data_IF_586053579568
#
_entry.id   IF_586053579568
#
_cell.length_a   1.000
_cell.length_b   1.000
_cell.length_c   1.000
_cell.angle_alpha   90.00
_cell.angle_beta   90.00
_cell.angle_gamma   90.00
#
_symmetry.space_group_name_H-M   'P 1'
#
loop_
_entity.id
_entity.type
_entity.pdbx_description
1 polymer ?
#
# COMPACT_ATOMS: atom_id res chain seq x y z
N UNK A 1 14.08 -21.98 9.45
CA UNK A 1 13.36 -20.79 9.35
C UNK A 1 13.60 -19.81 8.71
N UNK A 2 13.13 -19.29 8.19
CA UNK A 2 13.11 -17.84 7.47
C UNK A 2 12.47 -16.83 8.07
N UNK A 3 13.41 -16.64 9.06
CA UNK A 3 12.24 -15.23 9.36
C UNK A 3 12.46 -13.82 8.86
N UNK A 4 11.04 -13.21 8.43
CA UNK A 4 10.92 -12.22 7.00
C UNK A 4 10.67 -11.16 8.38
N UNK A 5 11.50 -10.00 8.31
CA UNK A 5 10.40 -8.40 8.67
C UNK A 5 9.54 -8.09 8.22
N UNK A 6 8.96 -7.68 8.72
CA UNK A 6 7.57 -7.12 8.42
C UNK A 6 7.85 -5.54 8.25
N UNK A 7 7.47 -4.51 7.39
CA UNK A 7 7.19 -3.43 7.96
C UNK A 7 5.51 -2.38 7.68
N UNK A 8 5.52 -1.83 8.61
CA UNK A 8 4.07 -1.17 8.69
C UNK A 8 4.91 0.07 8.75
N UNK A 9 4.63 0.87 6.82
CA UNK A 9 4.10 2.41 6.66
C UNK A 9 2.95 2.99 6.49
N UNK A 10 2.76 4.01 7.26
CA UNK A 10 1.70 4.58 7.36
C UNK A 10 1.90 6.44 7.68
N UNK A 11 1.21 6.68 7.47
CA UNK A 11 0.62 8.23 8.16
C UNK A 11 0.86 8.14 9.27
N UNK A 12 0.01 6.96 10.57
CA UNK A 12 -0.54 6.78 11.67
C UNK A 12 -1.57 8.26 11.91
N UNK A 13 -1.58 9.10 10.97
CA UNK A 13 -2.69 10.35 11.32
C UNK A 13 -3.69 10.36 10.63
N UNK A 14 -4.05 9.15 9.65
CA UNK A 14 -5.41 9.23 8.79
C UNK A 14 -5.04 9.76 7.58
N UNK A 15 -6.24 10.30 7.12
CA UNK A 15 -6.18 11.11 5.33
C UNK A 15 -6.09 12.70 5.97
N UNK A 16 -5.35 13.05 6.35
CA UNK A 16 -5.19 14.43 7.23
C UNK A 16 -4.23 15.24 6.01
N UNK A 17 -3.33 14.33 5.54
CA UNK A 17 -2.02 15.11 4.71
C UNK A 17 -2.95 15.55 3.49
N UNK A 18 -1.92 16.40 2.75
CA UNK A 18 -2.35 17.40 1.69
C UNK A 18 -2.93 16.84 0.22
N UNK A 19 -2.64 16.11 -0.29
CA UNK A 19 -2.92 15.13 -1.29
C UNK A 19 -4.20 14.43 -0.91
N UNK A 20 -4.54 14.06 0.08
CA UNK A 20 -6.06 13.24 0.41
C UNK A 20 -7.01 14.33 0.93
N UNK A 21 -6.31 15.64 1.06
CA UNK A 21 -7.29 17.04 1.16
C UNK A 21 -7.66 17.53 -0.11
N UNK A 22 -7.23 17.20 -1.10
CA UNK A 22 -7.21 17.47 -2.29
C UNK A 22 -7.40 16.11 -3.57
N UNK A 23 -8.13 15.27 -3.13
CA UNK A 23 -8.03 14.04 -3.95
C UNK A 23 -9.37 14.20 -4.02
N UNK A 24 -10.02 13.39 -5.10
CA UNK A 24 -11.77 13.52 -5.60
C UNK A 24 -11.93 12.66 -4.63
N UNK A 25 -11.33 11.10 -3.97
CA UNK A 25 -11.83 10.36 -2.95
C UNK A 25 -12.37 11.27 -1.53
N UNK A 26 -13.06 12.25 -2.19
CA UNK A 26 -13.13 13.11 -0.74
C UNK A 26 -14.22 12.52 0.17
N UNK A 27 -14.64 11.37 0.23
CA UNK A 27 -15.70 11.31 1.48
C UNK A 27 -14.73 10.76 2.67
N UNK A 28 -13.28 10.30 2.01
CA UNK A 28 -12.39 9.82 2.90
C UNK A 28 -11.27 11.31 3.47
N UNK A 29 -11.50 12.51 3.20
CA UNK A 29 -11.03 13.28 4.01
C UNK A 29 -11.34 13.60 5.47
N UNK A 30 -10.35 13.56 6.03
CA UNK A 30 -9.89 13.58 7.64
C UNK A 30 -10.65 12.23 8.35
N UNK A 31 -11.00 11.17 7.82
CA UNK A 31 -11.20 10.08 7.96
C UNK A 31 -9.90 9.28 8.65
N UNK A 32 -10.25 8.05 9.66
CA UNK A 32 -8.68 6.99 9.70
C UNK A 32 -8.25 7.66 11.33
N UNK A 33 -8.52 8.82 11.92
CA UNK A 33 -7.89 9.42 12.60
C UNK A 33 -7.94 8.96 13.58
N UNK A 34 -8.58 8.06 14.22
CA UNK A 34 -8.78 6.99 15.90
C UNK A 34 -7.39 6.10 16.15
N UNK A 35 -6.21 5.99 15.16
CA UNK A 35 -5.25 5.42 15.43
C UNK A 35 -3.94 6.65 15.77
N UNK A 36 -2.88 5.77 16.13
CA UNK A 36 -1.38 6.04 16.40
C UNK A 36 -0.55 5.31 16.42
N UNK A 37 0.44 5.49 15.72
CA UNK A 37 1.98 4.83 16.02
C UNK A 37 2.45 3.73 16.99
N UNK A 38 1.92 4.75 18.45
CA UNK A 38 1.94 4.34 19.72
C UNK A 38 0.85 2.74 20.15
N UNK A 39 -0.42 3.25 19.40
CA UNK A 39 -1.04 2.36 19.88
C UNK A 39 -0.72 0.75 18.50
N UNK A 40 -0.58 0.82 17.60
CA UNK A 40 -0.17 -0.02 16.67
C UNK A 40 0.68 -0.59 17.35
N UNK A 41 2.07 -0.03 17.65
CA UNK A 41 3.33 -0.67 18.26
C UNK A 41 2.97 -1.23 19.78
N UNK A 42 1.67 -1.64 20.42
CA UNK A 42 1.32 -1.42 21.67
C UNK A 42 0.44 -2.49 21.39
N UNK A 43 -0.19 -2.75 20.26
CA UNK A 43 -1.17 -3.96 19.25
C UNK A 43 0.09 -4.93 19.19
N UNK A 44 1.19 -4.93 18.79
CA UNK A 44 2.12 -5.42 18.01
C UNK A 44 3.12 -6.15 18.98
N UNK A 45 2.99 -5.62 20.02
CA UNK A 45 3.83 -5.63 21.13
C UNK A 45 4.70 -7.27 21.57
N UNK A 46 3.99 -8.38 21.03
CA UNK A 46 3.98 -9.96 21.11
C UNK A 46 5.24 -10.36 20.15
N UNK A 47 4.89 -9.43 19.42
CA UNK A 47 5.86 -9.92 18.01
C UNK A 47 7.16 -8.85 17.91
N UNK A 48 8.45 -9.78 17.62
CA UNK A 48 9.52 -9.04 17.40
C UNK A 48 10.23 -8.85 15.93
N UNK A 49 10.20 -9.10 14.93
CA UNK A 49 9.99 -9.28 13.71
C UNK A 49 9.65 -8.45 12.81
N UNK A 50 8.75 -6.89 13.31
CA UNK A 50 8.36 -5.51 12.38
C UNK A 50 9.11 -4.47 12.71
N UNK A 51 9.12 -3.70 12.13
CA UNK A 51 9.05 -2.23 12.66
C UNK A 51 7.97 -1.18 11.57
N UNK A 52 7.64 -0.47 12.49
CA UNK A 52 6.66 0.76 11.85
C UNK A 52 7.51 1.60 11.35
N UNK A 53 7.33 2.72 10.44
CA UNK A 53 7.76 3.53 10.23
C UNK A 53 6.25 5.07 9.61
N UNK A 54 6.69 6.05 9.84
CA UNK A 54 5.84 6.83 9.92
C UNK A 54 6.68 7.49 8.50
N UNK A 55 5.76 7.56 7.75
CA UNK A 55 6.14 8.18 6.17
C UNK A 55 4.85 8.27 5.77
N UNK A 56 4.64 9.60 5.06
CA UNK A 56 3.69 10.10 3.64
C UNK A 56 4.34 8.92 2.20
N UNK A 57 3.30 7.75 2.08
CA UNK A 57 4.32 6.86 0.75
C UNK A 57 3.69 8.23 -0.72
N UNK A 58 3.33 9.41 -1.03
CA UNK A 58 2.91 10.28 -1.76
C UNK A 58 4.22 11.35 -1.91
N UNK A 59 5.02 11.34 -0.58
CA UNK A 59 6.16 12.18 -0.89
C UNK A 59 7.50 11.79 -0.39
N UNK A 60 7.36 10.81 0.48
CA UNK A 60 8.58 10.21 0.93
C UNK A 60 8.99 8.61 0.11
N UNK A 61 9.99 8.59 -0.02
CA UNK A 61 10.83 7.12 -0.67
C UNK A 61 10.79 6.03 0.39
N UNK A 62 10.57 4.83 -0.30
CA UNK A 62 10.89 3.78 0.75
C UNK A 62 12.20 3.70 1.37
N UNK A 63 12.59 3.55 3.01
CA UNK A 63 13.61 3.66 3.36
C UNK A 63 14.62 2.27 2.43
N UNK A 64 15.79 2.69 1.76
CA UNK A 64 16.61 2.17 1.28
C UNK A 64 16.57 0.97 1.93
N UNK A 65 16.87 0.32 3.33
CA UNK A 65 17.18 -0.66 3.63
C UNK A 65 15.53 -1.79 3.38
N UNK A 66 14.92 -1.78 2.87
CA UNK A 66 13.78 -2.12 2.80
C UNK A 66 14.01 -2.83 1.01
N UNK A 67 14.46 -3.57 0.54
CA UNK A 67 14.76 -4.63 -0.20
C UNK A 67 14.21 -6.12 -0.46
N UNK A 68 14.32 -6.82 -1.62
CA UNK A 68 13.53 -8.18 -1.67
C UNK A 68 12.96 -8.20 -1.17
N UNK A 69 11.05 -7.50 -1.69
CA UNK A 69 9.74 -7.66 -1.27
C UNK A 69 9.35 -8.91 -1.41
N UNK A 70 8.68 -9.78 -0.99
CA UNK A 70 8.29 -10.63 -1.31
C UNK A 70 6.80 -10.62 -1.14
N UNK A 71 5.67 -9.48 -0.32
CA UNK A 71 4.50 -9.43 -0.22
C UNK A 71 4.55 -8.16 -0.02
N UNK A 72 3.81 -6.95 -0.61
CA UNK A 72 3.58 -5.77 -0.44
C UNK A 72 2.51 -5.23 -0.50
N UNK A 73 1.75 -5.30 0.58
CA UNK A 73 0.08 -5.21 0.53
C UNK A 73 0.00 -3.66 0.78
N UNK A 74 -0.84 -2.77 -0.14
CA UNK A 74 -0.93 -1.69 -0.43
C UNK A 74 -2.59 -1.34 -0.20
N UNK A 75 -3.05 -0.81 1.12
CA UNK A 75 -3.82 -0.57 1.67
C UNK A 75 -3.96 0.72 2.24
N UNK A 76 -3.85 1.59 0.94
CA UNK A 76 -3.80 3.30 1.23
C UNK A 76 -5.22 3.93 0.47
N UNK A 77 -5.87 3.45 0.33
CA UNK A 77 -7.38 4.50 -0.64
C UNK A 77 -7.39 4.88 -1.43
N UNK A 78 -6.45 6.36 -1.68
CA UNK A 78 -6.69 6.93 -2.57
C UNK A 78 -6.03 6.90 -3.38
N UNK A 79 -5.68 7.59 -4.91
CA UNK A 79 -5.48 6.85 -5.77
C UNK A 79 -3.92 7.54 -6.10
N UNK A 80 -3.08 8.71 -4.99
CA UNK A 80 -2.25 9.18 -5.25
C UNK A 80 -1.30 8.22 -4.46
N UNK A 81 -1.76 7.67 -3.33
CA UNK A 81 -0.63 7.34 -2.00
C UNK A 81 -0.81 5.81 -2.88
N UNK A 82 -1.90 5.01 -3.34
CA UNK A 82 -2.08 3.54 -4.47
C UNK A 82 -0.83 3.13 -5.19
N UNK A 83 -0.98 4.76 -6.42
CA UNK A 83 -0.23 4.78 -7.17
C UNK A 83 1.34 5.21 -7.01
N UNK A 84 1.40 6.30 -5.81
CA UNK A 84 2.88 6.10 -5.75
C UNK A 84 3.50 4.97 -4.81
N UNK A 85 2.86 4.27 -3.96
CA UNK A 85 2.99 2.71 -3.90
C UNK A 85 3.48 1.46 -4.56
N UNK A 86 2.66 1.51 -5.43
CA UNK A 86 3.08 0.40 -6.56
C UNK A 86 4.17 1.09 -7.22
N UNK A 87 4.72 2.51 -7.49
CA UNK A 87 5.85 2.46 -8.11
C UNK A 87 7.22 2.41 -7.53
N UNK A 88 6.74 2.72 -6.19
CA UNK A 88 7.91 2.56 -5.07
C UNK A 88 8.82 1.17 -4.64
N UNK A 89 7.26 0.37 -5.09
CA UNK A 89 7.61 -1.34 -4.62
C UNK A 89 7.83 -2.35 -5.56
N UNK A 90 7.68 -1.48 -7.21
CA UNK A 90 7.88 -2.34 -8.06
C UNK A 90 8.66 -3.11 -8.22
N UNK A 91 9.75 -1.89 -8.47
CA UNK A 91 11.29 -2.97 -8.53
C UNK A 91 12.03 -3.45 -7.61
N UNK A 92 11.26 -3.37 -6.16
CA UNK A 92 11.91 -3.93 -5.33
C UNK A 92 11.19 -5.51 -5.28
N UNK A 93 10.31 -5.62 -5.48
CA UNK A 93 9.25 -6.97 -5.36
C UNK A 93 10.37 -8.09 -6.18
N UNK A 94 10.68 -8.99 -5.57
CA UNK A 94 11.40 -10.07 -6.24
C UNK A 94 10.39 -11.02 -7.73
N UNK A 95 11.07 -11.86 -7.97
CA UNK A 95 10.40 -12.64 -8.87
C UNK A 95 9.75 -13.52 -8.37
N UNK A 96 8.29 -13.68 -8.60
CA UNK A 96 6.96 -14.62 -7.81
C UNK A 96 6.54 -13.84 -6.58
N UNK A 97 7.16 -12.59 -6.06
CA UNK A 97 6.72 -11.89 -5.34
C UNK A 97 4.81 -11.24 -5.31
N UNK A 98 4.51 -10.78 -4.70
CA UNK A 98 3.14 -10.53 -4.50
C UNK A 98 3.06 -8.91 -4.38
N UNK A 99 2.02 -8.23 -5.26
CA UNK A 99 1.71 -6.55 -4.87
C UNK A 99 0.69 -7.29 -4.51
N UNK A 100 -0.23 -6.58 -3.15
CA UNK A 100 -1.53 -7.13 -2.96
C UNK A 100 -2.09 -5.19 -3.05
N UNK A 101 -2.92 -5.24 -3.61
CA UNK A 101 -3.44 -3.91 -4.03
C UNK A 101 -5.34 -4.00 -3.14
N UNK A 102 -5.79 -3.50 -2.20
CA UNK A 102 -6.35 -4.17 -1.24
C UNK A 102 -8.01 -3.09 -1.42
N UNK A 103 -7.82 -1.97 -2.04
CA UNK A 103 -9.02 -0.98 -2.25
C UNK A 103 -9.45 -1.48 -3.77
N UNK A 104 -8.81 -2.16 -4.75
CA UNK A 104 -9.31 -2.27 -6.06
C UNK A 104 -10.31 -2.45 -6.59
N UNK A 105 -11.28 -3.11 -6.19
CA UNK A 105 -12.91 -3.32 -5.84
C UNK A 105 -13.54 -3.50 -4.62
N UNK A 106 -13.09 -3.28 -3.56
CA UNK A 106 -13.63 -3.45 -2.29
C UNK A 106 -15.02 -2.71 -2.16
N UNK A 107 -14.56 -1.42 -2.25
CA UNK A 107 -15.42 -0.09 -1.96
C UNK A 107 -15.69 0.88 -3.15
N UNK A 108 -16.72 0.81 -3.66
CA UNK A 108 -17.69 0.79 -5.06
C UNK A 108 -17.17 3.03 -5.37
N UNK A 109 -17.03 3.37 -3.95
CA UNK A 109 -17.00 4.69 -4.11
C UNK A 109 -15.52 4.48 -4.59
N UNK A 110 -14.33 3.72 -4.13
CA UNK A 110 -13.28 4.11 -4.28
C UNK A 110 -12.50 3.98 -5.67
N UNK A 111 -12.90 4.62 -6.50
CA UNK A 111 -12.40 4.69 -8.03
C UNK A 111 -11.19 4.89 -8.13
N UNK A 112 -10.10 5.96 -7.29
CA UNK A 112 -9.36 6.31 -7.38
C UNK A 112 -7.96 4.91 -7.22
N UNK A 113 -8.23 3.86 -6.39
CA UNK A 113 -7.40 2.81 -6.37
C UNK A 113 -7.39 1.85 -7.55
N UNK A 114 -9.18 1.71 -8.01
CA UNK A 114 -9.00 0.73 -9.34
C UNK A 114 -8.29 1.41 -10.65
N UNK A 115 -8.14 2.68 -10.70
CA UNK A 115 -7.74 3.51 -11.37
C UNK A 115 -6.05 3.11 -11.38
N UNK A 116 -5.49 3.88 -10.15
CA UNK A 116 -3.95 3.86 -10.31
C UNK A 116 -3.72 2.41 -10.81
N UNK A 117 -4.35 1.46 -9.90
CA UNK A 117 -3.49 0.12 -10.87
C UNK A 117 -4.16 -0.69 -12.05
N UNK A 118 -5.13 0.16 -12.57
CA UNK A 118 -5.49 -0.23 -14.26
C UNK A 118 -4.23 0.88 -14.79
N UNK A 119 -3.77 1.61 -14.85
CA UNK A 119 -2.31 2.79 -15.16
C UNK A 119 -1.66 1.89 -15.51
N UNK A 120 -1.33 1.59 -13.95
CA UNK A 120 -0.11 0.85 -13.84
C UNK A 120 -0.21 -0.83 -14.71
N UNK A 121 -0.91 -1.09 -14.70
CA UNK A 121 -0.94 -2.72 -15.43
C UNK A 121 -1.04 -2.27 -17.22
N UNK A 122 -1.32 -1.30 -17.76
CA UNK A 122 -1.29 -0.73 -18.34
C UNK A 122 0.24 -0.45 -19.32
N UNK A 123 1.16 0.36 -18.27
CA UNK A 123 2.22 0.86 -18.39
C UNK A 123 3.23 -0.57 -18.41
N UNK A 124 3.08 -1.62 -17.74
CA UNK A 124 4.05 -2.95 -17.00
C UNK A 124 3.10 -4.15 -17.75
N UNK A 125 2.53 -4.14 -18.38
CA UNK A 125 1.79 -5.26 -18.55
C UNK A 125 2.27 -6.59 -19.13
N UNK A 126 3.58 -6.56 -19.38
CA UNK A 126 4.12 -8.02 -19.49
C UNK A 126 5.05 -8.18 -17.84
N UNK A 127 5.28 -7.32 -16.63
CA UNK A 127 5.81 -7.66 -15.73
C UNK A 127 5.12 -8.06 -14.77
N UNK A 128 3.77 -8.01 -15.09
CA UNK A 128 3.10 -8.71 -13.47
C UNK A 128 1.94 -9.74 -14.41
N UNK A 129 1.40 -10.66 -13.59
CA UNK A 129 0.42 -11.24 -13.48
C UNK A 129 -1.21 -10.83 -12.75
N UNK A 130 -1.74 -10.05 -13.10
CA UNK A 130 -2.70 -9.65 -12.01
C UNK A 130 -4.03 -10.78 -12.07
N UNK A 131 -4.21 -10.93 -10.88
CA UNK A 131 -5.55 -11.85 -10.30
C UNK A 131 -6.63 -11.29 -9.56
N UNK A 132 -8.05 -10.98 -10.01
CA UNK A 132 -8.88 -9.83 -9.55
C UNK A 132 -9.41 -11.36 -8.48
N UNK A 133 -9.49 -11.08 -7.07
CA UNK A 133 -10.39 -11.87 -6.09
C UNK A 133 -11.55 -11.84 -6.10
N UNK A 134 -12.53 -12.01 -5.88
CA UNK A 134 -13.82 -12.05 -5.49
C UNK A 134 -14.04 -10.93 -4.15
N UNK A 135 -12.84 -11.07 -3.30
CA UNK A 135 -13.30 -10.31 -1.95
C UNK A 135 -12.53 -8.82 -2.47
N UNK A 136 -12.58 -8.37 -3.70
CA UNK A 136 -12.23 -6.58 -4.25
C UNK A 136 -11.02 -6.77 -4.26
N UNK A 137 -9.62 -7.74 -3.99
CA UNK A 137 -8.48 -7.56 -4.15
C UNK A 137 -7.92 -7.29 -5.32
N UNK A 138 -6.73 -6.73 -5.94
CA UNK A 138 -5.77 -7.49 -6.94
C UNK A 138 -4.69 -7.57 -6.19
N UNK A 139 -4.47 -9.02 -6.82
CA UNK A 139 -3.03 -9.76 -6.62
C UNK A 139 -1.98 -9.50 -7.94
N UNK A 140 -1.25 -8.82 -7.94
CA UNK A 140 -0.51 -8.81 -8.74
C UNK A 140 0.89 -9.59 -8.32
N UNK A 141 1.45 -10.91 -9.35
CA UNK A 141 2.54 -11.13 -9.39
C UNK A 141 3.49 -10.93 -10.14
N UNK A 142 4.59 -10.48 -9.70
CA UNK A 142 6.02 -10.27 -10.16
C UNK A 142 6.67 -11.84 -11.08
N UNK A 143 6.10 -11.31 -12.61
CA UNK A 143 7.12 -12.53 -13.55
C UNK A 143 8.24 -12.93 -13.38
#
# INVERSE_FOLDING_TARGET
>A
NVSRKCYFIDTYEGFTYQEAQNSEDILWKNTHTDTSMDRVHEYLANYDNFELIKSNITEDELPQKIENICVANIDVDLYDAVKSALYRVKDKIVKNGIIIAEDYGHTPALIGAQKAVGEFLEEYPDEFLPIYLHSGQMFLIKK
#
